data_IF_456283192641
#
_entry.id   IF_456283192641
#
_cell.length_a   1.000
_cell.length_b   1.000
_cell.length_c   1.000
_cell.angle_alpha   90.00
_cell.angle_beta   90.00
_cell.angle_gamma   90.00
#
_symmetry.space_group_name_H-M   'P 1'
#
loop_
_entity.id
_entity.type
_entity.pdbx_description
1 polymer ?
#
# COMPACT_ATOMS: atom_id res chain seq x y z
N UNK A 1 -7.29 4.56 -7.04
CA UNK A 1 -6.83 5.23 -7.92
C UNK A 1 -5.81 5.64 -8.65
N UNK A 2 -5.03 5.38 -9.66
CA UNK A 2 -3.39 6.13 -9.64
C UNK A 2 -3.56 7.08 -9.85
N UNK A 3 -1.93 7.91 -9.68
CA UNK A 3 -1.80 9.45 -10.17
C UNK A 3 -2.10 9.30 -11.62
N UNK A 4 -1.49 8.89 -12.36
CA UNK A 4 -1.35 8.55 -13.62
C UNK A 4 -0.69 7.17 -13.99
N UNK A 5 -1.05 7.06 -14.76
CA UNK A 5 -0.63 5.77 -16.26
C UNK A 5 1.43 5.51 -16.05
N UNK A 6 2.06 6.66 -16.44
CA UNK A 6 3.42 6.79 -16.48
C UNK A 6 4.10 6.77 -15.24
N UNK A 7 3.60 7.57 -14.07
CA UNK A 7 4.19 7.12 -12.65
C UNK A 7 4.04 5.68 -11.97
N UNK A 8 2.70 5.46 -12.40
CA UNK A 8 2.55 3.84 -12.33
C UNK A 8 3.26 3.07 -12.48
N UNK A 9 3.71 2.88 -14.14
CA UNK A 9 4.24 1.59 -14.71
C UNK A 9 6.08 1.99 -14.39
N UNK A 10 7.21 3.18 -14.60
CA UNK A 10 7.75 3.71 -13.86
C UNK A 10 8.09 3.03 -12.31
N UNK A 11 7.06 3.42 -11.23
CA UNK A 11 7.08 2.60 -10.14
C UNK A 11 7.63 1.38 -9.87
N UNK A 12 6.28 0.45 -10.18
CA UNK A 12 6.13 -0.71 -10.99
C UNK A 12 7.81 -1.52 -11.49
N UNK A 13 8.36 -0.29 -12.20
CA UNK A 13 9.89 -0.89 -12.66
C UNK A 13 10.68 -0.83 -11.65
N UNK A 14 10.97 0.38 -11.10
CA UNK A 14 11.50 0.46 -9.57
C UNK A 14 11.44 -0.53 -8.66
N UNK A 15 10.05 -0.67 -8.77
CA UNK A 15 10.29 -1.59 -6.98
C UNK A 15 10.80 -3.14 -7.94
N UNK A 16 10.61 -3.60 -9.20
CA UNK A 16 11.17 -4.86 -9.62
C UNK A 16 12.62 -4.86 -9.65
N UNK A 17 13.41 -3.87 -9.88
CA UNK A 17 14.53 -3.11 -10.12
C UNK A 17 15.58 -3.46 -8.95
N UNK A 18 14.51 -3.04 -7.79
CA UNK A 18 15.28 -2.86 -6.04
C UNK A 18 14.74 -4.31 -5.53
N UNK A 19 14.58 -5.13 -6.58
CA UNK A 19 14.21 -6.27 -5.71
C UNK A 19 12.68 -6.08 -4.44
N UNK A 20 11.64 -5.02 -4.42
CA UNK A 20 10.98 -5.03 -3.43
C UNK A 20 9.88 -5.71 -4.14
N UNK A 21 9.71 -6.09 -5.50
CA UNK A 21 8.60 -6.80 -5.48
C UNK A 21 9.17 -7.80 -6.73
N UNK A 22 9.27 -8.98 -6.14
CA UNK A 22 9.91 -10.26 -6.84
C UNK A 22 8.29 -11.09 -7.42
N UNK A 23 8.63 -11.86 -8.54
CA UNK A 23 8.28 -12.44 -9.50
C UNK A 23 8.40 -14.07 -9.48
N UNK A 24 7.55 -15.00 -9.17
CA UNK A 24 7.98 -16.58 -8.40
C UNK A 24 7.46 -17.35 -9.42
N UNK A 25 6.16 -17.07 -10.04
CA UNK A 25 5.42 -18.45 -11.17
C UNK A 25 5.44 -19.74 -10.74
N UNK A 26 6.79 -19.71 -11.13
CA UNK A 26 7.39 -21.19 -11.18
C UNK A 26 7.73 -21.82 -9.82
N UNK A 27 8.14 -21.43 -9.02
CA UNK A 27 8.69 -21.58 -7.46
C UNK A 27 8.26 -20.92 -6.46
N UNK A 28 6.43 -20.69 -6.52
CA UNK A 28 6.02 -19.58 -5.31
C UNK A 28 6.58 -19.42 -3.68
N UNK A 29 6.36 -18.12 -3.47
CA UNK A 29 6.40 -18.28 -1.64
C UNK A 29 5.41 -18.97 -0.86
N UNK A 30 6.03 -19.05 -0.14
CA UNK A 30 4.56 -19.57 1.13
C UNK A 30 4.74 -18.27 1.74
N UNK A 31 3.51 -17.75 1.83
CA UNK A 31 2.79 -16.69 2.61
C UNK A 31 2.99 -17.47 4.02
N UNK A 32 2.53 -16.70 5.44
CA UNK A 32 2.30 -16.54 6.75
C UNK A 32 0.90 -17.31 7.10
N UNK A 33 0.12 -17.60 6.02
CA UNK A 33 -0.99 -18.13 5.82
C UNK A 33 -0.91 -19.33 5.66
N UNK A 34 0.35 -19.82 4.69
CA UNK A 34 0.13 -20.99 4.01
C UNK A 34 0.19 -21.58 2.70
N UNK A 35 -0.43 -19.98 2.20
CA UNK A 35 -0.77 -20.10 0.48
C UNK A 35 0.24 -20.20 0.36
N UNK A 36 0.54 -20.81 -1.35
CA UNK A 36 1.38 -20.03 -2.32
C UNK A 36 1.58 -19.21 -3.11
N UNK A 37 2.01 -18.39 -2.86
CA UNK A 37 2.31 -16.87 -3.54
C UNK A 37 3.51 -16.68 -5.05
N UNK A 38 3.01 -16.58 -6.29
CA UNK A 38 3.67 -16.16 -7.27
C UNK A 38 4.61 -14.86 -7.43
N UNK A 39 4.09 -13.88 -6.06
CA UNK A 39 4.79 -12.18 -5.91
C UNK A 39 4.68 -12.50 -4.46
N UNK A 40 6.26 -11.60 -4.35
CA UNK A 40 6.41 -11.41 -2.84
C UNK A 40 6.87 -9.66 -2.88
N UNK A 41 5.83 -9.03 -2.16
CA UNK A 41 6.51 -7.64 -1.90
C UNK A 41 6.58 -7.11 -0.69
N UNK A 42 8.01 -6.12 -0.62
CA UNK A 42 8.46 -6.19 0.77
C UNK A 42 9.07 -3.93 0.67
N UNK A 43 7.78 -3.51 0.26
CA UNK A 43 8.00 -2.08 0.21
C UNK A 43 9.03 -1.19 1.93
N UNK A 44 9.51 -2.16 2.36
CA UNK A 44 10.39 -1.44 3.39
C UNK A 44 11.90 -0.96 2.69
N UNK A 45 11.97 -2.14 1.58
CA UNK A 45 13.19 -2.04 0.87
C UNK A 45 13.69 -1.10 0.21
N UNK A 46 12.52 -0.20 -0.25
CA UNK A 46 12.49 1.12 -0.71
C UNK A 46 13.46 2.32 0.01
N UNK A 47 12.86 2.26 1.32
CA UNK A 47 13.99 3.07 1.96
C UNK A 47 15.25 3.27 2.29
N UNK A 48 16.02 1.85 1.43
CA UNK A 48 17.27 1.57 1.65
C UNK A 48 17.80 1.71 -0.03
N UNK A 49 16.83 2.78 -0.52
CA UNK A 49 17.69 2.99 -1.51
C UNK A 49 17.00 4.27 -2.21
N UNK A 50 18.12 5.41 -1.55
CA UNK A 50 17.56 6.78 -1.94
C UNK A 50 16.93 7.43 -2.76
N UNK A 51 17.22 6.67 -4.17
CA UNK A 51 16.69 7.35 -4.93
C UNK A 51 15.39 7.32 -5.38
N UNK A 52 15.15 6.44 -5.07
CA UNK A 52 13.70 5.36 -5.14
C UNK A 52 12.40 5.77 -3.90
N UNK A 53 13.53 6.24 -2.85
CA UNK A 53 12.56 6.74 -1.75
C UNK A 53 12.63 7.87 -1.56
N UNK A 54 13.05 8.82 -2.41
CA UNK A 54 13.08 10.13 -2.71
C UNK A 54 11.59 10.51 -3.38
N UNK A 55 11.62 9.77 -5.01
CA UNK A 55 11.04 9.52 -5.89
C UNK A 55 9.48 9.16 -5.07
N UNK A 56 8.96 8.03 -4.41
CA UNK A 56 7.99 8.03 -3.83
C UNK A 56 7.31 8.95 -2.71
N UNK A 57 8.44 9.13 -1.82
CA UNK A 57 7.41 10.37 -0.80
C UNK A 57 7.11 11.32 -2.09
N UNK A 58 8.24 12.22 -2.91
CA UNK A 58 7.58 13.10 -3.87
C UNK A 58 6.14 13.33 -5.08
N UNK A 59 5.55 11.81 -5.34
CA UNK A 59 5.08 11.08 -6.23
C UNK A 59 3.80 10.96 -5.00
N UNK A 60 3.81 10.73 -3.91
CA UNK A 60 2.50 10.81 -3.13
C UNK A 60 2.27 11.92 -2.29
N UNK A 61 3.01 12.86 -1.78
CA UNK A 61 2.85 14.18 -1.74
C UNK A 61 2.25 14.85 -2.97
N UNK A 62 2.71 14.56 -4.23
CA UNK A 62 1.53 15.27 -5.53
C UNK A 62 0.34 14.59 -5.50
N UNK A 63 0.10 13.06 -5.47
CA UNK A 63 -0.93 12.47 -5.25
C UNK A 63 -1.81 13.15 -4.40
N UNK A 64 -1.18 13.42 -2.94
CA UNK A 64 -2.08 13.85 -1.90
C UNK A 64 -2.69 15.34 -2.13
N UNK A 65 -1.93 16.34 -2.67
CA UNK A 65 -1.93 17.64 -3.10
C UNK A 65 -3.13 17.84 -4.24
N UNK A 66 -3.33 16.69 -4.73
CA UNK A 66 -4.04 16.86 -6.09
C UNK A 66 -5.69 16.10 -5.27
N UNK A 67 -5.81 15.14 -5.04
CA UNK A 67 -7.03 14.00 -4.54
C UNK A 67 -7.38 14.93 -3.22
N UNK A 68 -6.54 14.86 -2.40
CA UNK A 68 -7.15 15.77 -0.86
C UNK A 68 -6.18 16.74 -0.86
N UNK A 69 -6.38 18.09 -1.39
CA UNK A 69 -6.08 19.33 -1.31
C UNK A 69 -6.44 19.84 0.35
N UNK A 70 -7.19 19.02 0.48
CA UNK A 70 -7.63 19.93 1.82
C UNK A 70 -6.75 19.09 3.72
N UNK A 71 -5.75 18.42 3.00
CA UNK A 71 -5.31 17.66 4.41
C UNK A 71 -4.53 18.31 5.23
N UNK A 72 -4.28 18.29 6.10
CA UNK A 72 -4.13 18.49 7.62
C UNK A 72 -2.88 17.92 8.35
N UNK A 73 -3.31 16.80 8.26
CA UNK A 73 -2.61 15.93 9.09
C UNK A 73 -2.28 14.21 7.81
N UNK A 74 -0.96 13.61 8.46
CA UNK A 74 -0.57 12.91 7.55
C UNK A 74 -0.60 11.71 8.81
N UNK A 75 -1.47 10.26 8.57
CA UNK A 75 -1.17 9.21 9.44
C UNK A 75 -0.82 8.04 9.04
N UNK A 76 0.69 7.87 9.23
CA UNK A 76 0.92 6.40 8.66
C UNK A 76 0.10 4.87 9.58
N UNK A 77 0.32 4.08 8.14
CA UNK A 77 0.13 2.84 9.51
C UNK A 77 1.41 2.03 10.00
N UNK A 78 1.26 1.59 11.32
CA UNK A 78 2.40 1.24 11.80
C UNK A 78 2.35 -0.64 11.26
N UNK A 79 3.87 -1.21 10.69
CA UNK A 79 4.74 -0.17 10.82
C UNK A 79 5.34 0.30 9.79
N UNK A 80 5.15 -1.13 8.42
CA UNK A 80 5.70 -0.57 7.02
C UNK A 80 5.76 1.31 6.61
N UNK A 81 4.28 1.65 6.61
CA UNK A 81 4.15 3.33 6.25
C UNK A 81 4.76 4.05 7.08
N UNK A 82 5.14 4.27 8.16
CA UNK A 82 5.66 5.50 9.31
C UNK A 82 6.81 6.02 8.53
N UNK A 83 7.32 5.28 8.03
CA UNK A 83 9.00 6.10 7.60
C UNK A 83 8.80 7.10 6.09
N UNK A 84 7.57 6.55 5.60
CA UNK A 84 7.21 6.97 4.23
C UNK A 84 6.01 8.30 4.34
N UNK A 85 5.31 7.98 5.71
CA UNK A 85 4.31 9.01 6.29
C UNK A 85 5.14 10.17 6.60
N UNK A 86 6.04 9.99 7.44
CA UNK A 86 7.28 11.32 7.93
C UNK A 86 7.94 12.22 6.43
N UNK A 87 8.19 11.08 5.46
CA UNK A 87 8.71 11.96 4.64
C UNK A 87 7.60 12.92 3.89
N UNK A 88 6.36 12.36 3.74
CA UNK A 88 5.64 12.75 2.94
C UNK A 88 5.23 13.88 3.60
N UNK A 89 5.13 13.87 5.05
CA UNK A 89 3.88 14.80 6.09
C UNK A 89 5.20 15.81 6.08
N UNK A 90 6.15 15.85 5.92
CA UNK A 90 8.02 17.14 5.60
C UNK A 90 8.01 17.75 4.45
N UNK A 91 7.09 16.60 3.23
CA UNK A 91 7.21 17.69 1.80
C UNK A 91 5.85 18.31 1.40
N UNK A 92 5.05 17.88 2.09
CA UNK A 92 3.50 18.56 2.39
C UNK A 92 3.83 19.77 3.53
N UNK A 93 4.75 20.22 4.26
CA UNK A 93 5.15 21.01 5.58
C UNK A 93 3.62 20.94 6.69
N UNK A 94 3.15 19.51 6.81
CA UNK A 94 2.13 19.38 7.72
C UNK A 94 2.03 18.51 8.79
N UNK A 95 1.45 18.10 9.76
CA UNK A 95 1.87 17.34 11.10
C UNK A 95 1.67 16.06 10.49
N UNK A 96 2.72 15.16 11.36
CA UNK A 96 2.50 13.63 11.25
C UNK A 96 1.67 13.12 12.75
N UNK A 97 0.98 11.87 12.32
CA UNK A 97 0.88 11.16 13.39
C UNK A 97 0.88 9.48 12.90
N UNK A 98 0.78 8.63 13.90
CA UNK A 98 0.89 7.00 13.10
C UNK A 98 0.07 6.41 14.10
N UNK A 99 -0.98 5.15 13.34
CA UNK A 99 -1.92 4.06 13.88
C UNK A 99 -1.21 3.07 14.18
N UNK A 100 -1.54 2.55 15.23
CA UNK A 100 -1.09 1.19 16.21
C UNK A 100 -1.53 0.46 15.36
N UNK A 101 -1.14 -1.60 15.02
CA UNK A 101 -2.20 -2.28 14.94
C UNK A 101 -2.81 -3.13 16.39
N UNK A 102 -2.51 -2.28 17.20
CA UNK A 102 -3.05 -2.89 18.48
C UNK A 102 -2.56 -1.75 20.30
N UNK A 103 -3.51 -2.29 20.47
CA UNK A 103 -3.35 -1.05 21.36
C UNK A 103 -1.94 -1.36 22.95
N UNK A 104 -1.93 -0.60 23.76
CA UNK A 104 -1.24 -0.86 24.64
C UNK A 104 -1.48 -1.58 25.38
N UNK A 105 -0.56 -2.46 26.20
CA UNK A 105 -1.03 -3.81 27.21
C UNK A 105 -1.27 -2.76 28.46
N UNK A 106 -0.41 -1.42 28.76
CA UNK A 106 -0.88 -0.88 30.14
C UNK A 106 -0.75 0.61 29.37
N UNK A 107 -1.53 1.54 30.38
CA UNK A 107 -1.50 2.75 30.04
C UNK A 107 -2.90 3.09 28.92
N UNK A 108 -2.65 4.16 28.59
CA UNK A 108 -4.22 4.92 27.76
C UNK A 108 -4.41 3.78 26.14
N UNK A 109 -5.22 3.22 26.13
CA UNK A 109 -5.38 2.50 25.09
C UNK A 109 -5.67 3.47 23.46
N UNK A 110 -5.21 4.23 23.37
CA UNK A 110 -5.20 4.64 22.04
C UNK A 110 -4.57 4.07 21.42
N UNK A 111 -4.73 4.08 19.53
CA UNK A 111 -4.29 3.34 19.11
C UNK A 111 -3.42 4.94 17.95
N UNK A 112 -3.70 5.60 18.02
CA UNK A 112 -2.68 6.90 17.57
C UNK A 112 -1.94 7.66 18.27
N UNK A 113 -0.83 7.54 17.94
CA UNK A 113 0.65 8.38 18.35
C UNK A 113 1.32 9.46 17.50
N UNK A 114 1.24 10.34 18.39
CA UNK A 114 1.24 11.64 18.16
C UNK A 114 0.35 12.84 18.50
N UNK A 115 0.09 13.85 18.13
CA UNK A 115 -0.70 14.86 18.66
C UNK A 115 -2.10 15.13 16.99
N UNK A 116 -3.14 14.50 17.50
CA UNK A 116 -4.11 14.50 16.58
C UNK A 116 -5.13 15.54 17.01
N UNK A 117 -5.26 17.12 16.34
CA UNK A 117 -6.33 18.02 16.57
C UNK A 117 -7.56 17.10 15.91
N UNK A 118 -8.36 17.89 17.03
CA UNK A 118 -10.17 17.74 17.15
C UNK A 118 -10.32 17.75 15.55
N UNK A 119 -10.78 16.70 14.92
CA UNK A 119 -11.85 17.07 13.90
C UNK A 119 -11.10 17.80 12.64
N UNK A 120 -9.42 17.33 12.65
CA UNK A 120 -8.74 16.95 11.77
C UNK A 120 -8.72 16.26 10.71
N UNK A 121 -8.42 17.45 9.17
CA UNK A 121 -8.77 16.30 8.03
C UNK A 121 -7.05 15.77 7.78
N UNK A 122 -7.84 13.99 7.91
CA UNK A 122 -6.21 13.30 7.84
C UNK A 122 -6.48 12.67 6.57
N UNK A 123 -5.55 12.57 5.99
CA UNK A 123 -4.69 10.87 4.96
C UNK A 123 -4.21 10.20 5.39
N UNK A 124 -4.56 8.88 4.69
CA UNK A 124 -3.89 7.59 5.64
C UNK A 124 -2.96 7.63 4.71
N UNK A 125 -1.74 7.35 5.08
CA UNK A 125 -0.25 6.43 3.95
C UNK A 125 -0.03 5.00 4.62
N UNK A 126 -0.08 3.94 3.75
CA UNK A 126 0.11 2.25 3.85
C UNK A 126 0.95 2.43 2.70
N UNK A 127 1.64 1.08 3.13
CA UNK A 127 2.97 0.68 1.51
C UNK A 127 2.41 -0.09 1.03
N UNK A 128 1.73 -1.30 1.32
CA UNK A 128 0.84 -2.33 0.43
C UNK A 128 -0.66 -2.59 0.93
N UNK A 129 -1.69 -2.73 -0.05
CA UNK A 129 -2.89 -2.65 0.36
C UNK A 129 -3.26 -4.34 -0.41
N UNK A 130 -3.48 -5.30 0.91
CA UNK A 130 -3.56 -6.66 0.07
C UNK A 130 -5.36 -6.65 0.16
N UNK A 131 -5.72 -7.18 0.89
CA UNK A 131 -7.72 -6.98 1.27
C UNK A 131 -7.85 -5.72 1.97
N UNK A 132 -6.73 -4.98 2.62
CA UNK A 132 -7.51 -3.75 3.11
C UNK A 132 -7.82 -3.83 4.59
N UNK A 133 -7.90 -5.31 4.76
CA UNK A 133 -8.47 -5.06 6.57
C UNK A 133 -7.58 -4.07 7.10
N UNK A 134 -6.22 -4.49 7.57
CA UNK A 134 -5.44 -3.80 8.49
C UNK A 134 -5.63 -2.10 7.93
N UNK A 135 -5.36 -1.74 7.02
CA UNK A 135 -5.26 -0.48 6.51
C UNK A 135 -6.94 -0.02 6.86
N UNK A 136 -8.11 -0.33 6.78
CA UNK A 136 -8.77 0.39 7.55
C UNK A 136 -9.31 0.25 8.83
N UNK A 137 -8.89 -0.47 9.72
CA UNK A 137 -8.58 -0.92 11.21
C UNK A 137 -7.93 0.47 11.25
N UNK A 138 -7.04 1.36 10.68
CA UNK A 138 -6.11 2.35 10.99
C UNK A 138 -7.39 3.33 10.61
N UNK A 139 -7.99 3.09 9.71
CA UNK A 139 -9.33 4.70 9.02
C UNK A 139 -9.98 4.53 9.99
N UNK A 140 -11.00 3.88 10.82
CA UNK A 140 -11.71 3.24 12.02
C UNK A 140 -11.38 3.96 13.33
N UNK A 141 -9.71 3.42 13.96
CA UNK A 141 -9.23 4.36 14.95
C UNK A 141 -9.17 5.56 14.75
N UNK A 142 -8.86 6.42 13.80
CA UNK A 142 -9.27 8.09 13.08
C UNK A 142 -10.25 8.52 13.43
N UNK A 143 -11.00 7.77 12.91
CA UNK A 143 -12.54 8.10 12.56
C UNK A 143 -13.21 8.20 14.32
N UNK A 144 -12.84 6.76 15.08
CA UNK A 144 -13.26 7.45 16.54
C UNK A 144 -12.67 8.04 17.25
N UNK A 145 -11.76 8.23 17.31
CA UNK A 145 -10.86 9.48 17.58
C UNK A 145 -11.40 11.01 17.33
N UNK A 146 -12.31 10.83 16.39
CA UNK A 146 -12.72 11.87 15.59
C UNK A 146 -12.42 12.75 14.65
N UNK A 147 -11.30 12.00 14.04
CA UNK A 147 -10.75 12.92 12.60
C UNK A 147 -11.85 12.84 11.39
N UNK A 148 -11.75 13.51 10.80
CA UNK A 148 -12.24 13.03 9.21
C UNK A 148 -10.85 12.86 8.48
N UNK A 149 -11.13 11.53 8.21
CA UNK A 149 -10.31 10.76 7.27
C UNK A 149 -10.58 10.93 5.84
N UNK A 150 -10.12 11.98 4.97
CA UNK A 150 -10.28 12.18 3.37
C UNK A 150 -10.02 11.18 2.71
N UNK A 151 -9.14 10.24 2.95
CA UNK A 151 -9.13 8.74 1.97
C UNK A 151 -7.66 8.30 2.59
N UNK A 152 -7.42 7.56 1.47
CA UNK A 152 -5.79 6.63 2.20
C UNK A 152 -5.33 6.56 0.45
N UNK A 153 -4.22 6.86 0.71
CA UNK A 153 -2.38 6.21 0.50
C UNK A 153 -2.03 5.55 0.08
N UNK A 154 -1.63 4.74 -0.80
CA UNK A 154 -0.42 3.36 -0.66
C UNK A 154 0.29 3.58 -1.53
N UNK A 155 1.49 2.85 -1.39
CA UNK A 155 2.78 2.50 -2.49
C UNK A 155 1.98 1.33 -3.49
N UNK A 156 1.48 0.68 -3.14
CA UNK A 156 1.36 -0.62 -3.86
C UNK A 156 -0.13 -1.01 -3.91
N UNK A 157 -0.89 -2.03 -4.45
CA UNK A 157 -2.07 -2.74 -4.01
C UNK A 157 -1.89 -3.74 -4.88
N UNK A 158 -2.48 -5.05 -4.55
CA UNK A 158 -2.62 -6.18 -5.54
C UNK A 158 -3.90 -6.45 -6.52
N UNK A 159 -4.04 -5.72 -5.95
CA UNK A 159 -6.27 -5.28 -6.58
C UNK A 159 -6.86 -6.11 -6.79
N UNK A 160 -7.01 -6.87 -5.54
CA UNK A 160 -8.19 -7.84 -5.48
C UNK A 160 -9.29 -7.37 -5.10
N UNK A 161 -10.29 -8.28 -5.54
CA UNK A 161 -11.66 -7.35 -6.05
C UNK A 161 -12.73 -7.30 -4.10
N UNK A 162 -12.09 -8.29 -3.34
CA UNK A 162 -12.22 -7.66 -1.91
C UNK A 162 -11.39 -6.64 -1.35
N UNK A 163 -10.72 -6.48 -1.53
CA UNK A 163 -9.99 -4.57 -1.26
C UNK A 163 -10.74 -3.36 -2.25
N UNK A 164 -11.41 -3.75 -3.13
CA UNK A 164 -12.11 -2.81 -4.01
C UNK A 164 -13.47 -2.63 -3.08
N UNK A 165 -14.10 -3.62 -2.59
CA UNK A 165 -15.39 -4.14 -1.95
C UNK A 165 -15.15 -3.53 -0.58
N UNK A 166 -14.49 -3.75 0.03
CA UNK A 166 -14.13 -3.26 1.49
C UNK A 166 -14.08 -1.49 1.79
N UNK A 167 -12.78 -0.93 0.65
CA UNK A 167 -12.79 0.06 0.70
C UNK A 167 -14.08 1.16 0.57
N UNK A 168 -14.81 0.55 -0.37
CA UNK A 168 -16.30 1.19 -0.56
C UNK A 168 -17.24 1.03 0.33
N UNK A 169 -17.20 -0.20 0.84
CA UNK A 169 -18.10 -0.33 2.25
C UNK A 169 -17.37 0.57 3.08
N UNK A 170 -16.81 1.15 3.23
CA UNK A 170 -16.18 1.78 4.50
C UNK A 170 -16.23 3.00 3.99
N UNK A 171 -16.50 3.69 3.03
CA UNK A 171 -16.50 4.60 2.49
C UNK A 171 -15.25 5.34 2.51
N UNK A 172 -14.44 5.00 2.22
CA UNK A 172 -12.91 5.28 2.10
C UNK A 172 -12.22 5.08 0.63
N UNK A 173 -11.67 6.32 -0.01
CA UNK A 173 -10.94 6.66 -1.32
C UNK A 173 -9.93 5.88 -0.71
N UNK A 174 -9.25 5.35 -1.83
CA UNK A 174 -8.34 4.38 -2.21
C UNK A 174 -7.14 4.67 -3.28
N UNK A 175 -6.10 5.58 -3.17
CA UNK A 175 -5.34 6.00 -4.26
C UNK A 175 -4.05 5.31 -4.02
N UNK A 176 -3.44 5.09 -5.17
CA UNK A 176 -2.24 3.93 -5.33
C UNK A 176 -1.02 4.74 -5.95
N UNK A 177 0.36 4.81 -5.90
CA UNK A 177 1.07 5.20 -7.21
C UNK A 177 1.19 3.58 -7.92
N UNK A 178 1.49 2.80 -7.86
CA UNK A 178 0.90 1.93 -8.69
C UNK A 178 0.15 0.54 -7.86
N UNK A 179 -0.04 -0.66 -8.69
CA UNK A 179 -0.89 -1.67 -8.76
C UNK A 179 -0.57 -3.11 -9.65
N UNK A 180 -0.60 -3.81 -9.19
CA UNK A 180 -0.16 -5.10 -9.50
C UNK A 180 -0.51 -5.42 -11.25
N UNK A 181 -1.59 -4.42 -11.80
CA UNK A 181 -1.86 -4.52 -13.38
C UNK A 181 -0.79 -3.75 -14.24
N UNK A 182 -0.17 -2.60 -13.33
CA UNK A 182 1.07 -2.10 -13.65
C UNK A 182 2.28 -2.30 -13.49
N UNK A 183 2.51 -3.31 -12.97
CA UNK A 183 3.88 -4.32 -12.15
C UNK A 183 3.70 -5.26 -13.55
N UNK A 184 2.98 -5.92 -14.14
CA UNK A 184 2.83 -6.88 -14.81
C UNK A 184 3.51 -6.74 -16.32
N UNK A 185 2.83 -5.68 -16.42
CA UNK A 185 2.97 -4.44 -17.98
C UNK A 185 4.64 -4.29 -17.46
N UNK A 186 4.74 -3.89 -16.81
CA UNK A 186 6.31 -3.32 -16.67
C UNK A 186 7.56 -4.85 -16.92
N UNK A 187 6.76 -5.47 -15.49
CA UNK A 187 7.62 -7.25 -15.88
C UNK A 187 7.64 -7.78 -17.11
N UNK A 188 6.86 -7.55 -18.13
CA UNK A 188 6.60 -8.28 -19.49
C UNK A 188 7.46 -7.45 -20.34
N UNK A 189 7.09 -5.69 -20.68
CA UNK A 189 7.91 -4.80 -21.44
C UNK A 189 9.48 -5.23 -21.23
N UNK A 190 9.82 -5.85 -19.85
CA UNK A 190 11.43 -6.02 -19.71
C UNK A 190 12.05 -6.89 -20.13
N UNK A 191 10.92 -8.17 -20.33
CA UNK A 191 11.27 -9.56 -20.37
C UNK A 191 11.71 -10.40 -19.49
N UNK A 192 10.99 -9.75 -18.36
CA UNK A 192 11.17 -10.59 -16.84
C UNK A 192 10.35 -11.49 -16.89
N UNK A 193 9.34 -11.73 -17.95
CA UNK A 193 7.89 -12.61 -18.04
C UNK A 193 7.56 -12.67 -18.93
N UNK A 194 7.35 -14.35 -19.53
CA UNK A 194 7.10 -14.76 -20.22
C UNK A 194 5.34 -14.57 -20.60
N UNK A 195 4.85 -14.83 -21.68
CA UNK A 195 3.13 -14.75 -21.96
C UNK A 195 2.68 -16.08 -20.97
N UNK A 196 2.99 -16.76 -21.21
CA UNK A 196 2.50 -18.33 -19.85
C UNK A 196 2.54 -17.65 -18.36
N UNK A 197 3.97 -17.54 -17.91
CA UNK A 197 3.86 -17.19 -16.62
C UNK A 197 3.00 -15.76 -16.45
N UNK A 198 2.67 -14.73 -17.90
CA UNK A 198 2.08 -13.41 -17.17
C UNK A 198 0.33 -13.96 -17.02
N UNK A 199 -0.35 -15.46 -17.79
CA UNK A 199 -1.43 -15.67 -17.20
C UNK A 199 -1.57 -16.63 -15.93
N UNK A 200 -0.32 -16.92 -15.59
CA UNK A 200 -0.44 -17.60 -14.37
C UNK A 200 -0.66 -16.34 -13.12
N UNK A 201 0.22 -15.76 -13.70
CA UNK A 201 -0.05 -14.48 -12.11
C UNK A 201 -1.40 -13.62 -12.32
N UNK A 202 -1.86 -13.39 -13.76
CA UNK A 202 -3.29 -13.07 -13.89
C UNK A 202 -4.38 -14.13 -13.33
N UNK A 203 -4.31 -15.19 -13.09
CA UNK A 203 -4.95 -16.45 -12.69
C UNK A 203 -4.76 -16.59 -10.79
N UNK A 204 -3.79 -15.95 -10.58
CA UNK A 204 -3.69 -15.85 -9.27
C UNK A 204 -4.36 -14.79 -8.48
N UNK A 205 -4.43 -13.54 -9.13
CA UNK A 205 -4.86 -12.77 -8.54
C UNK A 205 -5.88 -12.66 -8.70
N UNK A 206 -6.92 -13.25 -9.28
CA UNK A 206 -8.33 -13.79 -9.65
C UNK A 206 -8.65 -14.63 -7.89
N UNK A 207 -8.33 -15.33 -7.71
CA UNK A 207 -8.41 -16.49 -7.20
C UNK A 207 -7.12 -16.94 -6.46
N UNK A 208 -6.29 -16.41 -5.53
CA UNK A 208 -5.03 -16.73 -4.92
C UNK A 208 -5.09 -17.99 -4.08
N UNK A 209 -6.46 -18.50 -3.86
CA UNK A 209 -6.48 -19.81 -2.89
C UNK A 209 -6.83 -20.75 -3.76
N UNK A 210 -7.63 -20.97 -4.84
CA UNK A 210 -7.25 -21.96 -5.85
C UNK A 210 -6.10 -22.10 -6.70
N UNK A 211 -5.67 -21.03 -6.70
CA UNK A 211 -3.93 -21.06 -7.34
C UNK A 211 -3.26 -21.28 -6.64
N UNK A 212 -3.25 -21.42 -5.05
CA UNK A 212 -2.32 -21.81 -4.28
C UNK A 212 -2.60 -23.36 -3.99
N UNK A 213 -3.47 -23.92 -4.37
CA UNK A 213 -4.42 -25.60 -4.32
C UNK A 213 -3.14 -26.08 -5.17
N UNK A 214 -3.24 -25.90 -6.40
CA UNK A 214 -2.40 -26.19 -7.53
C UNK A 214 -0.76 -27.02 -7.23
N UNK A 215 -0.50 -26.44 -5.55
CA UNK A 215 0.90 -26.67 -5.51
C UNK A 215 0.89 -27.40 -3.78
N UNK A 216 -0.32 -27.68 -3.43
CA UNK A 216 -0.41 -28.55 -2.07
C UNK A 216 -0.30 -29.81 -2.91
N UNK A 217 0.44 -30.46 -2.56
CA UNK A 217 0.51 -32.28 -2.43
C UNK A 217 0.13 -32.62 -1.14
#
# INVERSE_FOLDING_TARGET
MNLDIKSAETLAELLLQIKAVSLRPDEPFTWASGLKSPIYCDNRVTLSHPKVRTYLYEQMARLIHREFPDAEVIAGVATGAIALAALVAQELDIPMVYVRSAAKEHGRQNLIEGELPHNARVVVIEDLVSTGKSSLQAVDALREAGAQVLGMTAIFTYGFPAASAAFSEANCLLHTLSDYDHLLKAALSRGTLTPLELKALEGWRLDPKKWSDQFSH
#
